data_IF_017214505180
#
_entry.id   IF_017214505180
#
_cell.length_a   1.000
_cell.length_b   1.000
_cell.length_c   1.000
_cell.angle_alpha   90.00
_cell.angle_beta   90.00
_cell.angle_gamma   90.00
#
_symmetry.space_group_name_H-M   'P 1'
#
loop_
_entity.id
_entity.type
_entity.pdbx_description
1 polymer ?
#
# COMPACT_ATOMS: atom_id res chain seq x y z
N UNK A 1 -5.95 40.44 -49.68
CA UNK A 1 -4.57 40.03 -50.42
C UNK A 1 -3.91 38.61 -50.42
N UNK A 2 -5.06 37.64 -50.48
CA UNK A 2 -4.08 36.85 -52.07
C UNK A 2 -3.36 35.69 -51.42
N UNK A 3 -3.81 34.41 -51.83
CA UNK A 3 -3.51 33.13 -52.03
C UNK A 3 -2.54 33.59 -53.33
N UNK A 4 -1.84 32.44 -54.13
CA UNK A 4 -2.31 31.38 -54.41
C UNK A 4 -1.12 30.06 -54.14
N UNK A 5 -1.95 28.55 -53.64
CA UNK A 5 -2.05 27.57 -54.52
C UNK A 5 -0.69 27.37 -55.67
N UNK A 6 -0.37 26.27 -55.40
CA UNK A 6 -0.18 25.27 -57.10
C UNK A 6 0.60 23.86 -56.20
N UNK A 7 -0.30 22.49 -56.43
CA UNK A 7 -0.84 21.65 -57.72
C UNK A 7 0.65 20.66 -57.30
N UNK A 8 0.86 19.51 -57.74
CA UNK A 8 1.32 18.37 -57.84
C UNK A 8 1.96 18.15 -59.24
N UNK A 9 2.22 16.66 -59.85
CA UNK A 9 1.50 15.43 -59.66
C UNK A 9 2.51 13.95 -59.73
N UNK A 10 1.23 13.49 -59.48
CA UNK A 10 1.74 11.94 -59.98
C UNK A 10 2.31 10.88 -60.55
N UNK A 11 3.17 10.08 -60.56
CA UNK A 11 3.76 9.08 -61.43
C UNK A 11 3.75 7.56 -60.96
N UNK A 12 2.74 6.98 -61.71
CA UNK A 12 2.41 5.59 -61.62
C UNK A 12 3.92 4.86 -62.72
N UNK A 13 3.95 3.33 -62.09
CA UNK A 13 4.66 2.65 -63.43
C UNK A 13 4.20 1.47 -62.39
N UNK A 14 3.59 0.44 -62.81
CA UNK A 14 3.70 -0.65 -63.42
C UNK A 14 4.87 -1.63 -63.92
N UNK A 15 4.38 -2.97 -63.01
CA UNK A 15 3.99 -4.03 -63.52
C UNK A 15 5.54 -4.81 -64.77
N UNK A 16 5.82 -5.96 -64.31
CA UNK A 16 5.27 -7.89 -64.41
C UNK A 16 6.40 -8.82 -64.36
N UNK A 17 6.42 -10.16 -64.68
CA UNK A 17 6.06 -11.17 -64.01
C UNK A 17 7.07 -11.88 -64.26
N UNK A 18 7.39 -13.45 -63.88
CA UNK A 18 8.04 -14.31 -64.19
C UNK A 18 9.26 -14.85 -63.51
N UNK A 19 9.34 -16.01 -63.09
CA UNK A 19 9.49 -17.52 -63.94
C UNK A 19 9.51 -18.76 -61.97
N UNK A 20 8.64 -19.54 -63.02
CA UNK A 20 9.08 -20.64 -61.78
C UNK A 20 9.81 -21.43 -61.19
N UNK A 21 9.49 -22.82 -60.38
CA UNK A 21 10.52 -23.06 -59.17
C UNK A 21 11.58 -24.41 -60.26
N UNK A 22 12.47 -24.36 -59.52
CA UNK A 22 12.79 -25.72 -59.55
C UNK A 22 12.63 -26.49 -58.27
N UNK A 23 12.45 -27.53 -57.90
CA UNK A 23 12.51 -28.84 -57.44
C UNK A 23 13.16 -29.29 -56.17
N UNK A 24 11.91 -29.79 -55.37
CA UNK A 24 12.37 -30.69 -54.39
C UNK A 24 13.64 -31.16 -53.92
N UNK A 25 14.21 -31.09 -52.89
CA UNK A 25 15.63 -31.63 -52.07
C UNK A 25 14.41 -32.61 -51.34
N UNK A 26 14.57 -33.78 -50.98
CA UNK A 26 13.71 -34.74 -49.41
C UNK A 26 14.76 -34.37 -48.57
N UNK A 27 15.04 -33.88 -47.44
CA UNK A 27 15.70 -34.44 -46.23
C UNK A 27 14.76 -35.01 -45.39
N UNK A 28 15.49 -35.63 -45.02
CA UNK A 28 14.80 -37.13 -43.90
C UNK A 28 14.65 -36.37 -43.16
N UNK A 29 13.72 -36.90 -42.20
CA UNK A 29 12.75 -36.46 -41.45
C UNK A 29 13.97 -37.52 -40.44
N UNK A 30 14.50 -36.60 -39.19
CA UNK A 30 15.18 -36.96 -37.67
C UNK A 30 13.87 -36.49 -36.73
N UNK A 31 12.96 -37.20 -36.09
CA UNK A 31 12.31 -37.26 -34.99
C UNK A 31 13.11 -35.49 -34.41
N UNK A 32 11.92 -34.69 -34.01
CA UNK A 32 12.27 -33.87 -33.24
C UNK A 32 12.66 -34.80 -31.52
N UNK A 33 13.63 -34.26 -31.16
CA UNK A 33 14.49 -34.31 -29.50
C UNK A 33 13.19 -34.05 -28.93
N UNK A 34 13.12 -34.80 -27.49
CA UNK A 34 11.58 -34.58 -27.24
C UNK A 34 11.66 -33.17 -26.38
N UNK A 35 11.78 -32.36 -26.23
CA UNK A 35 11.51 -31.18 -25.51
C UNK A 35 11.15 -31.49 -24.04
N UNK A 36 11.99 -31.39 -23.03
CA UNK A 36 11.67 -31.53 -21.96
C UNK A 36 10.23 -30.86 -21.20
N UNK A 37 9.43 -30.92 -21.09
CA UNK A 37 8.58 -30.54 -20.33
C UNK A 37 9.01 -29.58 -19.37
N UNK A 38 8.96 -28.39 -19.30
CA UNK A 38 9.12 -27.48 -17.68
C UNK A 38 8.49 -28.42 -16.63
N UNK A 39 9.80 -28.30 -16.10
CA UNK A 39 9.45 -29.23 -14.55
C UNK A 39 8.25 -28.37 -13.20
N UNK A 40 7.20 -29.03 -14.09
CA UNK A 40 5.83 -28.54 -12.60
C UNK A 40 6.06 -28.07 -11.52
N UNK A 41 6.20 -27.25 -11.05
CA UNK A 41 6.68 -26.54 -9.62
C UNK A 41 5.41 -26.91 -8.89
N UNK A 42 6.01 -28.21 -8.18
CA UNK A 42 5.02 -28.55 -7.32
C UNK A 42 4.59 -28.06 -5.80
N UNK A 43 5.33 -27.11 -5.99
CA UNK A 43 5.03 -26.27 -5.05
C UNK A 43 3.44 -25.51 -5.01
N UNK A 44 2.46 -26.19 -4.15
CA UNK A 44 1.04 -25.62 -4.22
C UNK A 44 1.08 -24.60 -4.13
N UNK A 45 -0.14 -23.70 -4.25
CA UNK A 45 -0.62 -22.24 -4.20
C UNK A 45 0.55 -21.71 -2.95
N UNK A 46 1.39 -20.94 -3.03
CA UNK A 46 2.04 -20.26 -2.29
C UNK A 46 1.15 -19.82 -1.26
N UNK A 47 1.02 -20.28 -0.10
CA UNK A 47 0.11 -19.68 0.88
C UNK A 47 0.42 -18.01 1.44
N UNK A 48 0.08 -16.97 1.09
CA UNK A 48 -0.10 -15.28 1.13
C UNK A 48 -0.76 -14.81 2.39
N UNK A 49 0.15 -14.04 2.79
CA UNK A 49 -0.09 -13.07 3.50
C UNK A 49 -0.60 -11.39 2.64
N UNK A 50 -1.28 -10.52 3.25
CA UNK A 50 -1.49 -9.18 3.06
C UNK A 50 -0.55 -8.64 4.61
N UNK A 51 0.39 -7.56 4.43
CA UNK A 51 1.35 -7.57 5.67
C UNK A 51 1.41 -5.95 5.50
N UNK A 52 1.27 -4.91 6.44
CA UNK A 52 1.76 -3.93 6.75
C UNK A 52 2.73 -3.46 7.58
N UNK A 53 3.40 -2.11 8.07
CA UNK A 53 4.04 -2.12 9.22
C UNK A 53 3.47 -0.93 9.63
N UNK A 54 3.36 -0.67 11.11
CA UNK A 54 2.39 0.20 11.30
C UNK A 54 2.70 0.39 13.09
N UNK A 55 2.59 1.97 13.00
CA UNK A 55 2.60 2.28 14.82
C UNK A 55 0.67 2.73 15.48
N UNK A 56 0.65 2.38 16.40
CA UNK A 56 -0.49 2.52 16.91
C UNK A 56 -0.52 2.94 17.59
N UNK A 57 -1.46 3.83 18.45
CA UNK A 57 -1.82 5.08 19.27
C UNK A 57 -2.07 4.07 20.22
N UNK A 58 -2.19 4.52 21.81
CA UNK A 58 -2.71 3.78 23.01
C UNK A 58 -4.22 4.01 22.61
N UNK A 59 -4.68 3.43 23.39
CA UNK A 59 -5.81 3.30 24.12
C UNK A 59 -6.84 4.61 24.08
N UNK A 60 -6.02 5.53 25.06
CA UNK A 60 -6.33 6.53 25.93
C UNK A 60 -6.23 7.79 24.52
N UNK A 61 -5.43 7.81 23.91
CA UNK A 61 -5.57 9.12 22.31
C UNK A 61 -6.52 8.41 21.60
N UNK A 62 -6.88 7.41 20.99
CA UNK A 62 -7.74 6.56 20.41
C UNK A 62 -9.37 6.99 21.36
N UNK A 63 -9.32 7.16 22.37
CA UNK A 63 -10.82 7.03 23.07
C UNK A 63 -10.93 8.51 22.84
N UNK A 64 -9.87 9.59 23.22
CA UNK A 64 -10.20 11.42 22.49
C UNK A 64 -10.89 11.38 21.70
N UNK A 65 -10.10 10.76 20.30
CA UNK A 65 -10.20 11.31 19.07
C UNK A 65 -11.76 10.68 18.55
N UNK A 66 -12.00 9.04 19.90
CA UNK A 66 -13.75 8.56 19.43
C UNK A 66 -14.30 9.48 19.55
N UNK A 67 -14.50 10.35 21.00
CA UNK A 67 -15.50 11.10 21.38
C UNK A 67 -15.52 12.05 20.29
N UNK A 68 -14.15 13.23 20.46
CA UNK A 68 -14.93 14.13 18.89
C UNK A 68 -15.16 13.67 17.84
N UNK A 69 -15.20 11.90 17.71
CA UNK A 69 -16.30 11.78 16.49
C UNK A 69 -17.65 11.56 16.81
N UNK A 70 -17.88 11.15 17.89
CA UNK A 70 -19.20 11.17 18.46
C UNK A 70 -20.31 11.47 17.40
N UNK A 71 -20.33 12.79 17.05
CA UNK A 71 -21.58 13.74 16.58
C UNK A 71 -21.02 13.43 15.42
N UNK A 72 -20.31 12.89 14.56
CA UNK A 72 -20.02 12.38 12.90
C UNK A 72 -20.37 10.97 12.86
N UNK A 73 -20.50 10.00 13.90
CA UNK A 73 -20.99 8.74 14.15
C UNK A 73 -22.43 8.46 13.85
N UNK A 74 -23.54 9.89 14.78
CA UNK A 74 -24.58 9.74 14.72
C UNK A 74 -24.94 10.04 12.91
N UNK A 75 -24.92 11.11 12.40
CA UNK A 75 -24.96 12.03 11.58
C UNK A 75 -24.38 10.81 9.98
N UNK A 76 -23.79 10.27 10.28
CA UNK A 76 -23.09 9.44 9.01
C UNK A 76 -22.77 8.14 9.64
N UNK A 77 -23.37 7.79 9.29
CA UNK A 77 -24.09 6.01 9.55
C UNK A 77 -23.31 5.05 8.60
N UNK A 78 -23.69 5.62 7.51
CA UNK A 78 -23.57 5.32 6.39
C UNK A 78 -21.91 5.03 6.08
N UNK A 79 -21.24 5.79 6.25
CA UNK A 79 -19.81 5.85 6.35
C UNK A 79 -19.20 4.56 6.80
N UNK A 80 -18.28 3.80 6.01
CA UNK A 80 -17.56 3.00 6.35
C UNK A 80 -16.28 3.25 7.40
N UNK A 81 -16.72 3.19 8.55
CA UNK A 81 -15.69 3.16 9.95
C UNK A 81 -15.04 2.07 10.25
N UNK A 82 -14.02 2.57 10.18
CA UNK A 82 -12.79 1.30 10.82
C UNK A 82 -13.42 1.65 12.21
N UNK A 83 -13.39 0.28 12.85
CA UNK A 83 -12.89 -0.26 14.12
C UNK A 83 -11.95 0.28 14.76
N UNK A 84 -12.01 1.47 16.00
CA UNK A 84 -10.71 2.07 17.45
C UNK A 84 -9.85 1.08 17.11
N UNK A 85 -9.98 -0.03 17.73
CA UNK A 85 -8.76 -1.18 17.59
C UNK A 85 -8.25 -0.88 16.60
N UNK A 86 -8.38 -0.67 15.60
CA UNK A 86 -7.82 -0.89 14.40
C UNK A 86 -6.45 -0.12 13.97
N UNK A 87 -7.42 1.28 14.32
CA UNK A 87 -6.55 2.16 14.19
C UNK A 87 -5.01 2.58 14.57
N UNK A 88 -4.34 2.94 13.43
CA UNK A 88 -2.90 2.63 13.19
C UNK A 88 -2.56 3.88 11.92
N UNK A 89 -1.31 4.24 12.11
CA UNK A 89 -0.19 4.88 11.14
C UNK A 89 0.68 4.14 10.29
N UNK A 90 -0.08 3.59 9.44
CA UNK A 90 1.14 2.64 8.64
C UNK A 90 2.10 3.63 7.83
N UNK A 91 2.82 3.12 8.19
CA UNK A 91 4.47 3.30 7.81
C UNK A 91 4.91 2.32 6.60
N UNK A 92 4.66 1.28 5.92
CA UNK A 92 4.92 0.55 4.65
C UNK A 92 3.86 -0.78 4.67
N UNK A 93 3.24 -0.28 3.51
CA UNK A 93 2.67 -1.01 3.26
C UNK A 93 3.02 -2.19 2.05
N UNK A 94 3.04 -3.68 2.00
CA UNK A 94 3.97 -4.44 1.97
C UNK A 94 3.07 -4.96 0.59
N UNK A 95 1.92 -5.53 0.94
CA UNK A 95 0.85 -6.24 -0.15
C UNK A 95 0.66 -7.28 0.37
N UNK A 96 0.94 -8.41 -0.54
CA UNK A 96 0.27 -9.85 -0.39
C UNK A 96 1.88 -10.56 -0.62
N UNK A 97 2.29 -11.16 0.50
CA UNK A 97 3.79 -12.00 1.23
C UNK A 97 3.33 -13.35 1.34
N UNK A 98 4.40 -14.20 0.08
CA UNK A 98 4.52 -15.81 1.02
C UNK A 98 4.75 -15.54 2.19
N UNK A 99 3.90 -16.64 3.06
CA UNK A 99 4.49 -16.75 4.45
C UNK A 99 5.46 -17.44 4.80
N UNK A 100 6.52 -17.58 3.71
CA UNK A 100 8.41 -18.06 3.85
C UNK A 100 8.73 -16.83 4.38
N UNK A 101 8.56 -15.64 3.80
CA UNK A 101 8.66 -13.93 3.81
C UNK A 101 8.83 -13.47 4.90
N UNK A 102 7.84 -13.38 5.49
CA UNK A 102 7.43 -13.03 6.74
C UNK A 102 8.42 -12.96 7.85
N UNK A 103 9.18 -14.24 8.39
CA UNK A 103 9.90 -14.77 9.04
C UNK A 103 11.25 -13.70 8.41
N UNK A 104 11.37 -13.47 7.63
CA UNK A 104 13.38 -12.94 7.17
C UNK A 104 12.86 -11.31 7.67
N UNK A 105 11.62 -10.78 7.93
CA UNK A 105 11.71 -9.72 7.85
C UNK A 105 11.62 -9.36 9.46
N UNK A 106 11.72 -9.87 10.39
CA UNK A 106 11.44 -9.94 11.56
C UNK A 106 12.93 -9.71 12.99
N UNK A 107 13.74 -10.58 12.25
CA UNK A 107 15.41 -10.04 12.85
C UNK A 107 15.78 -8.45 12.52
N UNK A 108 15.98 -8.38 10.76
CA UNK A 108 16.28 -7.08 10.76
C UNK A 108 15.24 -5.66 11.56
N UNK A 109 14.09 -5.99 11.86
CA UNK A 109 13.03 -4.57 12.50
C UNK A 109 12.98 -4.54 13.93
N UNK A 110 13.20 -6.37 14.17
CA UNK A 110 14.00 -6.11 15.72
C UNK A 110 15.51 -5.76 16.03
N UNK A 111 16.04 -5.45 15.31
CA UNK A 111 17.48 -5.30 15.38
C UNK A 111 17.59 -3.19 15.09
N UNK A 112 16.44 -2.70 14.17
CA UNK A 112 15.74 -1.27 13.83
C UNK A 112 15.43 -0.93 15.38
N UNK A 113 14.31 -1.64 15.64
CA UNK A 113 14.06 -0.83 17.38
C UNK A 113 14.64 -0.97 18.37
N UNK A 114 15.73 -1.75 18.25
CA UNK A 114 16.02 -1.79 19.96
C UNK A 114 17.01 -0.75 20.22
N UNK A 115 17.55 0.37 18.47
CA UNK A 115 18.13 1.62 18.53
C UNK A 115 17.61 2.95 18.44
N UNK A 116 16.43 2.54 18.55
CA UNK A 116 15.65 3.53 18.08
C UNK A 116 14.68 4.06 19.73
N UNK A 117 14.92 5.49 20.08
CA UNK A 117 13.89 5.99 20.97
C UNK A 117 12.45 5.74 20.22
N UNK A 118 11.25 5.85 21.62
CA UNK A 118 9.88 6.35 20.96
C UNK A 118 9.48 7.35 20.44
N UNK A 119 8.80 7.78 19.07
CA UNK A 119 8.73 9.12 19.12
C UNK A 119 7.21 9.81 19.60
N UNK A 120 7.40 10.80 20.14
CA UNK A 120 6.85 11.82 20.96
C UNK A 120 5.63 12.55 19.60
N UNK A 121 4.45 11.99 19.58
CA UNK A 121 2.96 11.65 18.65
C UNK A 121 1.86 12.50 18.99
N UNK A 122 0.97 13.14 18.37
CA UNK A 122 -0.75 13.36 19.13
C UNK A 122 -1.12 13.44 17.56
N UNK A 123 -2.46 12.95 17.72
CA UNK A 123 -3.66 12.87 16.72
C UNK A 123 -3.67 14.64 16.30
N UNK A 124 -3.91 14.87 15.11
CA UNK A 124 -4.21 16.36 15.30
C UNK A 124 -5.30 16.41 13.56
N UNK A 125 -6.36 17.35 13.72
CA UNK A 125 -6.80 17.56 13.05
C UNK A 125 -7.61 16.54 11.92
N UNK A 126 -8.02 16.97 11.22
CA UNK A 126 -9.01 15.70 10.30
C UNK A 126 -8.50 16.13 8.34
N UNK A 127 -8.87 14.94 7.70
CA UNK A 127 -8.40 15.52 6.53
C UNK A 127 -8.75 14.68 5.55
N UNK A 128 -8.90 14.48 4.33
CA UNK A 128 -9.35 13.38 3.39
C UNK A 128 -8.40 12.80 2.36
N UNK A 129 -8.65 11.75 1.69
CA UNK A 129 -7.99 11.61 0.39
C UNK A 129 -9.10 11.32 -0.31
N UNK A 130 -9.15 12.51 -1.79
CA UNK A 130 -10.03 12.08 -2.93
C UNK A 130 -11.46 12.05 -2.30
N UNK A 131 -12.11 13.13 -0.94
CA UNK A 131 -13.40 12.71 -0.87
C UNK A 131 -13.64 11.59 -0.26
N UNK A 132 -13.08 10.78 -0.26
CA UNK A 132 -13.53 9.33 0.32
C UNK A 132 -12.82 8.72 1.39
N UNK A 133 -11.62 8.95 1.47
CA UNK A 133 -11.12 8.35 2.73
C UNK A 133 -10.67 9.21 3.94
N UNK A 134 -11.42 8.91 4.36
CA UNK A 134 -11.70 9.91 6.07
C UNK A 134 -10.24 9.61 6.81
N UNK A 135 -9.60 10.87 7.32
CA UNK A 135 -8.28 10.56 7.91
C UNK A 135 -8.21 11.31 9.26
N UNK A 136 -7.89 10.57 10.51
CA UNK A 136 -6.56 12.30 11.51
C UNK A 136 -5.21 11.82 11.09
N UNK A 137 -5.04 13.55 11.05
CA UNK A 137 -3.09 13.78 10.96
C UNK A 137 -2.82 13.41 12.08
N UNK A 138 -1.50 13.44 12.15
CA UNK A 138 -0.13 13.81 13.09
C UNK A 138 0.63 14.61 13.16
N UNK A 139 0.84 15.04 14.95
CA UNK A 139 1.72 16.14 14.90
C UNK A 139 2.54 14.96 16.17
N UNK A 140 3.66 16.00 16.04
CA UNK A 140 5.04 15.57 17.13
C UNK A 140 5.76 15.65 16.25
N UNK A 141 6.71 14.65 16.49
CA UNK A 141 8.33 14.40 16.06
C UNK A 141 8.21 14.02 14.78
N UNK A 142 7.56 14.53 13.60
CA UNK A 142 7.64 14.00 12.04
C UNK A 142 8.92 13.48 11.59
N UNK A 143 9.47 14.43 12.02
CA UNK A 143 11.15 14.16 11.50
C UNK A 143 11.25 12.68 11.71
N UNK A 144 11.28 12.00 13.18
CA UNK A 144 11.40 10.59 13.71
C UNK A 144 10.38 9.65 12.75
N UNK A 145 9.34 10.41 12.39
CA UNK A 145 8.71 9.50 12.61
C UNK A 145 8.61 9.25 10.59
N UNK A 146 9.33 10.23 9.94
CA UNK A 146 9.43 9.79 8.49
C UNK A 146 10.61 8.90 8.47
N UNK A 147 11.90 9.51 8.88
CA UNK A 147 12.99 8.38 9.58
C UNK A 147 12.66 7.49 9.46
N UNK A 148 11.88 7.10 10.56
CA UNK A 148 11.18 5.98 10.84
C UNK A 148 11.00 4.91 9.28
N UNK A 149 10.02 5.09 9.00
CA UNK A 149 9.37 5.20 7.46
C UNK A 149 10.54 4.78 6.43
N UNK A 150 11.19 5.36 6.55
CA UNK A 150 12.13 5.29 5.81
C UNK A 150 13.33 4.05 5.79
N UNK A 151 13.71 3.88 7.08
CA UNK A 151 14.68 2.96 6.87
C UNK A 151 13.32 1.50 6.95
N UNK A 152 12.15 1.32 7.96
CA UNK A 152 11.64 0.25 7.51
C UNK A 152 11.66 -0.06 6.34
N UNK A 153 11.50 0.92 5.46
CA UNK A 153 11.06 0.52 3.70
C UNK A 153 12.65 0.13 3.21
N UNK A 154 13.61 0.80 3.75
CA UNK A 154 15.11 0.13 3.16
C UNK A 154 15.44 -0.97 3.61
N UNK A 155 14.66 -1.59 5.49
CA UNK A 155 15.15 -2.94 5.71
C UNK A 155 14.25 -3.75 4.54
N UNK A 156 12.94 -3.15 4.26
CA UNK A 156 12.01 -4.08 4.00
C UNK A 156 13.16 -4.68 2.25
N UNK A 157 13.22 -3.89 1.77
CA UNK A 157 13.48 -3.72 0.20
C UNK A 157 15.06 -4.77 0.51
N UNK A 158 15.70 -4.15 1.21
CA UNK A 158 16.91 -5.32 1.45
C UNK A 158 16.46 -6.62 2.02
N UNK A 159 15.78 -6.87 2.31
CA UNK A 159 15.07 -8.72 2.64
C UNK A 159 14.36 -8.94 1.27
N UNK A 160 14.53 -8.05 0.17
CA UNK A 160 14.26 -8.48 -1.23
C UNK A 160 12.67 -8.61 -1.22
N UNK A 161 12.02 -7.87 -0.48
CA UNK A 161 10.51 -7.35 -0.86
C UNK A 161 10.35 -6.05 -1.71
N UNK A 162 9.62 -6.35 -2.61
CA UNK A 162 9.18 -5.35 -3.58
C UNK A 162 7.72 -4.67 -3.16
N UNK A 163 7.60 -3.53 -3.16
CA UNK A 163 6.57 -2.79 -2.74
C UNK A 163 6.27 -1.31 -3.22
N UNK A 164 5.11 -0.89 -3.76
CA UNK A 164 4.79 0.71 -3.70
C UNK A 164 5.32 1.52 -3.13
N UNK A 165 7.14 2.17 -3.48
CA UNK A 165 7.64 3.14 -2.63
C UNK A 165 7.09 4.60 -3.02
N UNK A 166 6.06 4.75 -1.70
CA UNK A 166 5.63 5.75 -1.75
C UNK A 166 6.06 6.90 -0.71
N UNK A 167 5.82 8.02 -0.39
CA UNK A 167 6.55 9.06 0.39
C UNK A 167 5.57 8.41 2.02
N UNK A 168 5.73 9.03 2.58
CA UNK A 168 5.10 8.62 3.80
C UNK A 168 4.14 9.91 4.53
N UNK A 169 2.82 9.41 4.30
CA UNK A 169 1.74 10.80 4.56
C UNK A 169 0.95 10.15 6.05
N UNK A 170 1.77 11.21 7.01
CA UNK A 170 1.02 10.40 8.24
C UNK A 170 -0.32 10.88 8.67
N UNK A 171 -1.19 9.83 8.85
CA UNK A 171 -1.90 9.68 9.22
C UNK A 171 -2.83 8.22 9.74
N UNK A 172 -3.88 8.40 10.12
CA UNK A 172 -4.29 7.40 10.83
C UNK A 172 -6.03 7.31 10.16
N UNK A 173 -6.54 6.47 9.33
CA UNK A 173 -7.73 5.75 8.92
C UNK A 173 -8.78 5.81 9.56
N UNK A 174 -9.70 6.62 9.34
CA UNK A 174 -11.52 6.69 10.09
C UNK A 174 -11.99 6.06 9.44
N UNK A 175 -12.33 6.57 8.99
CA UNK A 175 -13.60 5.64 7.85
C UNK A 175 -13.41 5.70 6.08
N UNK A 176 -14.25 5.29 5.25
CA UNK A 176 -14.21 5.30 3.72
C UNK A 176 -15.47 5.28 3.08
N UNK A 177 -16.11 6.47 2.46
CA UNK A 177 -16.91 6.95 1.50
C UNK A 177 -17.41 5.62 0.40
N UNK A 178 -18.86 5.41 0.46
CA UNK A 178 -19.21 4.60 -0.42
C UNK A 178 -19.59 5.27 -1.47
N UNK A 179 -19.00 4.78 -3.03
CA UNK A 179 -19.52 5.13 -4.27
C UNK A 179 -20.78 6.11 -4.27
N UNK A 180 -20.53 7.57 -4.56
CA UNK A 180 -21.89 8.61 -4.64
C UNK A 180 -21.65 9.16 -3.25
N UNK A 181 -21.16 8.95 -2.31
CA UNK A 181 -21.54 9.84 -0.84
C UNK A 181 -19.98 10.22 -0.27
N UNK A 182 -19.41 11.47 -1.06
CA UNK A 182 -18.31 11.69 -1.08
C UNK A 182 -17.87 13.08 0.02
N UNK A 183 -19.42 13.57 -0.11
CA UNK A 183 -19.76 14.93 0.97
C UNK A 183 -19.54 14.69 2.55
N UNK A 184 -19.75 13.21 2.52
CA UNK A 184 -19.56 13.02 4.35
C UNK A 184 -18.53 12.92 4.88
N UNK A 185 -17.32 12.43 4.15
CA UNK A 185 -16.13 12.46 4.31
C UNK A 185 -15.55 13.94 4.65
N UNK A 186 -15.82 14.75 3.82
CA UNK A 186 -14.88 16.35 3.56
C UNK A 186 -15.56 16.74 4.64
N UNK A 187 -17.26 16.80 4.96
CA UNK A 187 -17.79 17.72 6.45
C UNK A 187 -17.34 16.94 7.96
N UNK A 188 -17.10 15.81 7.81
CA UNK A 188 -16.55 15.29 8.94
C UNK A 188 -14.72 15.56 9.04
N UNK A 189 -14.04 15.65 8.08
CA UNK A 189 -12.76 16.46 8.17
C UNK A 189 -12.60 17.59 8.00
N UNK A 190 -13.81 18.32 7.88
CA UNK A 190 -14.01 19.77 8.26
C UNK A 190 -14.69 20.33 10.00
N UNK A 191 -15.33 18.71 10.53
CA UNK A 191 -15.45 19.12 11.91
C UNK A 191 -14.55 18.58 12.96
N UNK A 192 -12.92 18.24 12.28
CA UNK A 192 -12.14 17.83 13.05
C UNK A 192 -11.01 18.87 12.75
N UNK A 193 -10.90 19.72 12.21
CA UNK A 193 -10.12 20.91 11.92
C UNK A 193 -9.48 21.18 12.92
N UNK A 194 -9.87 21.32 14.15
CA UNK A 194 -9.72 21.77 15.40
C UNK A 194 -9.39 20.68 16.09
N UNK A 195 -9.25 19.65 15.80
CA UNK A 195 -8.97 18.91 17.17
C UNK A 195 -7.31 18.94 17.17
N UNK A 196 -7.36 18.44 18.46
CA UNK A 196 -5.99 18.47 18.83
C UNK A 196 -5.89 17.60 20.56
N UNK A 197 -5.28 16.12 20.08
CA UNK A 197 -5.58 15.13 21.08
C UNK A 197 -4.00 15.24 21.75
N UNK A 198 -3.77 14.26 23.30
CA UNK A 198 -2.95 14.27 23.47
C UNK A 198 -1.78 14.20 23.31
N UNK A 199 -0.92 14.16 23.51
CA UNK A 199 0.81 13.77 23.33
C UNK A 199 0.73 12.38 23.86
N UNK A 200 1.58 11.47 23.18
CA UNK A 200 1.46 10.05 23.27
C UNK A 200 2.81 9.84 22.75
N UNK A 201 3.84 8.59 23.46
CA UNK A 201 4.87 8.24 22.90
C UNK A 201 4.57 7.03 22.44
N UNK A 202 5.05 6.45 20.81
CA UNK A 202 4.70 5.52 19.89
C UNK A 202 5.68 4.58 20.54
N UNK A 203 5.55 3.49 21.41
CA UNK A 203 6.66 2.95 22.17
C UNK A 203 6.64 1.63 21.09
N UNK A 204 5.94 1.21 20.14
CA UNK A 204 6.27 -0.47 19.50
C UNK A 204 6.11 -0.27 17.71
N UNK A 205 6.84 -0.77 17.14
CA UNK A 205 6.71 -1.18 15.77
C UNK A 205 6.17 -2.60 15.46
N UNK A 206 4.60 -2.35 14.61
CA UNK A 206 4.06 -3.56 14.85
C UNK A 206 4.02 -4.08 13.49
N UNK A 207 4.28 -5.10 12.94
CA UNK A 207 3.74 -6.02 11.63
C UNK A 207 2.55 -6.50 11.77
N UNK A 208 1.79 -6.20 10.98
CA UNK A 208 0.59 -6.51 10.80
C UNK A 208 0.05 -7.25 10.03
N UNK A 209 -0.33 -8.41 9.95
CA UNK A 209 -1.35 -9.20 8.82
C UNK A 209 -2.89 -8.77 8.53
N UNK A 210 -3.38 -8.74 7.69
CA UNK A 210 -4.71 -9.02 7.13
C UNK A 210 -5.44 -9.61 6.36
N UNK A 211 -6.59 -10.15 6.50
CA UNK A 211 -7.18 -11.25 6.02
C UNK A 211 -8.11 -10.29 4.56
N UNK A 212 -7.46 -9.02 4.09
CA UNK A 212 -8.51 -7.76 3.23
C UNK A 212 -8.59 -8.77 2.14
N UNK A 213 -9.66 -8.91 1.51
CA UNK A 213 -10.08 -9.54 -0.11
C UNK A 213 -10.20 -10.99 -0.04
N UNK A 214 -10.22 -11.90 1.44
CA UNK A 214 -9.97 -13.28 2.00
C UNK A 214 -11.46 -13.47 2.50
N UNK A 215 -12.29 -13.80 1.37
CA UNK A 215 -13.68 -13.93 1.49
C UNK A 215 -14.89 -13.65 2.26
N UNK A 216 -15.79 -14.42 2.42
CA UNK A 216 -17.02 -12.95 3.12
C UNK A 216 -16.79 -12.32 4.52
N UNK A 217 -16.76 -11.22 4.92
CA UNK A 217 -16.45 -10.87 6.26
C UNK A 217 -15.83 -9.65 6.59
N UNK A 218 -15.61 -8.88 7.80
CA UNK A 218 -14.98 -7.91 8.14
C UNK A 218 -13.40 -8.22 7.76
N UNK A 219 -12.78 -6.68 7.89
CA UNK A 219 -11.39 -6.85 7.41
C UNK A 219 -11.26 -6.65 9.28
N UNK A 220 -9.84 -8.15 9.15
CA UNK A 220 -9.63 -8.10 10.64
C UNK A 220 -7.85 -8.04 10.35
N UNK A 221 -7.33 -7.36 11.50
CA UNK A 221 -6.07 -6.78 11.32
C UNK A 221 -5.18 -7.75 12.90
N UNK A 222 -4.16 -8.34 12.49
CA UNK A 222 -3.64 -9.40 13.73
C UNK A 222 -2.11 -8.78 13.56
N UNK A 223 -1.48 -8.39 14.75
CA UNK A 223 -0.23 -8.46 15.01
C UNK A 223 0.42 -10.11 14.48
N UNK A 224 1.23 -10.18 13.98
CA UNK A 224 1.97 -10.81 13.69
C UNK A 224 3.71 -10.80 14.66
N UNK A 225 4.09 -9.72 14.66
CA UNK A 225 4.94 -9.53 15.67
C UNK A 225 5.05 -7.96 16.39
N UNK A 226 5.24 -7.76 17.11
CA UNK A 226 5.92 -5.90 17.54
C UNK A 226 7.22 -6.28 18.42
N UNK A 227 7.46 -5.11 18.39
CA UNK A 227 8.97 -4.32 18.74
C UNK A 227 9.23 -3.28 19.42
N UNK A 228 9.22 -3.62 20.48
CA UNK A 228 9.69 -2.10 21.45
C UNK A 228 10.59 -1.22 21.03
N UNK A 229 10.64 -0.30 20.56
CA UNK A 229 11.53 1.01 21.02
C UNK A 229 12.76 1.02 22.14
N UNK A 230 13.45 0.48 21.32
CA UNK A 230 14.94 0.90 23.28
C UNK A 230 15.08 2.15 23.86
N UNK A 231 15.40 2.25 25.03
CA UNK A 231 15.62 3.37 25.91
C UNK A 231 16.76 4.34 25.41
N UNK A 232 17.60 4.21 23.68
CA UNK A 232 18.72 4.34 23.77
C UNK A 232 19.70 5.15 24.91
N UNK A 233 20.87 4.36 24.57
CA UNK A 233 21.81 4.81 25.51
C UNK A 233 22.58 6.17 25.25
#
# INVERSE_FOLDING_TARGET
MSSPATTGPVGETRVAPGAGPPRTVRQVNEPPEAAAEPAVDERGPATTIRVFLALAPPDDAKDELARALGPAYEKYPRLRWNRIEDWHITLAFLGELPLTTVPLLMPPLAGLTAHRRPLRLALHGGGHFDERVLWSGIEGDLEGLHRLATDVRDIVKACGVSFPDRPLRPHLTLARSRRGDHRAAVEVAAGLAAFSGRVWEAERLHLVGSNFGRGPGPIRYRDIDAWRFGHGS
#
